data_IF_191992917082
#
_entry.id   IF_191992917082
#
_cell.length_a   1.000
_cell.length_b   1.000
_cell.length_c   1.000
_cell.angle_alpha   90.00
_cell.angle_beta   90.00
_cell.angle_gamma   90.00
#
_symmetry.space_group_name_H-M   'P 1'
#
loop_
_entity.id
_entity.type
_entity.pdbx_description
1 polymer ?
#
# COMPACT_ATOMS: atom_id res chain seq x y z
N UNK A 1 -20.99 7.30 -27.36
CA UNK A 1 -19.44 7.83 -26.48
C UNK A 1 -18.90 7.05 -26.01
N UNK A 2 -17.84 6.50 -26.44
CA UNK A 2 -17.30 6.06 -25.12
C UNK A 2 -16.46 6.58 -24.43
N UNK A 3 -16.77 6.89 -23.25
CA UNK A 3 -16.18 7.46 -22.18
C UNK A 3 -14.65 6.92 -21.66
N UNK A 4 -14.35 8.65 -21.67
CA UNK A 4 -12.56 8.31 -21.52
C UNK A 4 -12.43 7.07 -19.98
N UNK A 5 -11.15 6.73 -20.24
CA UNK A 5 -11.13 5.72 -19.42
C UNK A 5 -10.78 6.54 -18.21
N UNK A 6 -11.50 6.06 -16.79
CA UNK A 6 -11.13 7.07 -15.37
C UNK A 6 -10.93 6.24 -14.56
N UNK A 7 -10.69 6.26 -13.33
CA UNK A 7 -10.25 5.91 -12.50
C UNK A 7 -11.11 6.19 -11.15
N UNK A 8 -11.78 5.46 -10.40
CA UNK A 8 -11.72 6.51 -9.06
C UNK A 8 -11.10 6.92 -7.52
N UNK A 9 -10.58 8.12 -7.70
CA UNK A 9 -9.67 8.68 -7.01
C UNK A 9 -10.23 9.38 -5.89
N UNK A 10 -9.91 8.90 -4.59
CA UNK A 10 -9.96 9.69 -3.60
C UNK A 10 -8.94 11.20 -3.87
N UNK A 11 -7.24 10.99 -3.59
CA UNK A 11 -6.26 12.20 -3.84
C UNK A 11 -5.17 11.30 -5.06
N UNK A 12 -4.55 12.26 -5.41
CA UNK A 12 -3.22 12.28 -5.96
C UNK A 12 -2.27 13.17 -5.67
N UNK A 13 -0.89 12.94 -5.87
CA UNK A 13 0.08 13.74 -5.20
C UNK A 13 1.61 13.48 -5.42
N UNK A 14 2.03 14.14 -5.19
CA UNK A 14 3.68 14.32 -5.13
C UNK A 14 4.47 13.70 -3.84
N UNK A 15 5.32 13.42 -3.77
CA UNK A 15 5.49 13.06 -2.54
C UNK A 15 7.21 12.00 -2.55
N UNK A 16 7.37 11.72 -1.46
CA UNK A 16 8.33 10.37 -1.46
C UNK A 16 8.12 9.29 -0.56
N UNK A 17 8.44 8.38 -1.58
CA UNK A 17 7.64 6.98 -0.67
C UNK A 17 8.06 6.70 0.85
N UNK A 18 7.50 6.45 1.79
CA UNK A 18 7.67 6.99 2.93
C UNK A 18 7.61 5.42 3.67
N UNK A 19 7.51 4.54 3.16
CA UNK A 19 7.72 3.01 3.95
C UNK A 19 8.65 1.79 2.91
N UNK A 20 8.97 0.39 3.07
CA UNK A 20 9.70 -0.57 2.28
C UNK A 20 10.97 0.13 1.81
N UNK A 21 11.24 -0.74 0.80
CA UNK A 21 12.70 -0.66 -0.01
C UNK A 21 12.94 0.45 -0.47
N UNK A 22 12.03 1.22 -1.17
CA UNK A 22 11.75 2.62 -1.42
C UNK A 22 11.97 3.42 -1.20
N UNK A 23 11.84 3.69 0.35
CA UNK A 23 11.86 4.78 1.20
C UNK A 23 12.50 6.18 0.90
N UNK A 24 12.18 7.31 0.81
CA UNK A 24 12.82 8.76 0.86
C UNK A 24 12.86 8.46 -0.64
N UNK A 25 12.63 7.65 -1.80
CA UNK A 25 12.63 7.77 -3.41
C UNK A 25 11.45 9.06 -3.59
N UNK A 26 11.70 9.92 -4.77
CA UNK A 26 10.46 10.36 -4.91
C UNK A 26 9.37 9.82 -5.72
N UNK A 27 8.12 9.83 -5.29
CA UNK A 27 7.07 8.97 -5.94
C UNK A 27 6.04 9.70 -6.66
N UNK A 28 4.83 9.52 -7.38
CA UNK A 28 3.63 10.25 -7.74
C UNK A 28 2.79 9.20 -6.77
N UNK A 29 1.48 9.31 -5.83
CA UNK A 29 0.61 8.81 -5.10
C UNK A 29 -0.48 8.68 -6.01
N UNK A 30 -1.02 7.90 -6.18
CA UNK A 30 -2.96 7.78 -6.73
C UNK A 30 -3.86 6.85 -6.00
N UNK A 31 -4.12 7.68 -5.11
CA UNK A 31 -5.50 6.78 -3.90
C UNK A 31 -6.27 6.46 -4.32
N UNK A 32 -6.84 5.32 -4.72
CA UNK A 32 -8.10 5.27 -5.13
C UNK A 32 -8.82 5.05 -4.45
N UNK A 33 -10.33 5.42 -4.86
CA UNK A 33 -11.58 5.37 -3.56
C UNK A 33 -12.21 3.94 -3.67
N UNK A 34 -12.52 3.68 -2.60
CA UNK A 34 -13.36 2.47 -1.89
C UNK A 34 -11.90 1.22 -1.41
N UNK A 35 -12.95 1.08 0.07
CA UNK A 35 -12.15 -0.43 0.36
C UNK A 35 -13.24 -0.87 0.91
N UNK A 36 -13.52 -2.55 0.59
CA UNK A 36 -14.41 -3.51 1.11
C UNK A 36 -13.87 -4.11 2.60
N UNK A 37 -12.12 -3.78 2.65
CA UNK A 37 -11.71 -3.96 3.96
C UNK A 37 -11.94 -3.87 5.03
N UNK A 38 -12.46 -2.22 4.95
CA UNK A 38 -12.37 -1.87 6.25
C UNK A 38 -11.86 -1.81 7.67
N UNK A 39 -10.58 -1.85 7.53
CA UNK A 39 -10.00 -1.87 9.05
C UNK A 39 -9.92 -1.09 9.90
N UNK A 40 -10.04 -1.33 11.02
CA UNK A 40 -10.31 -0.69 12.22
C UNK A 40 -9.05 -0.06 12.89
N UNK A 41 -7.43 0.12 12.29
CA UNK A 41 -6.68 0.69 12.47
C UNK A 41 -6.35 1.86 11.06
N UNK A 42 -7.24 1.79 10.08
CA UNK A 42 -7.35 2.60 9.09
C UNK A 42 -6.77 4.04 8.92
N UNK A 43 -5.86 4.37 7.85
CA UNK A 43 -4.95 5.72 8.12
C UNK A 43 -5.94 6.63 6.67
N UNK A 44 -6.24 5.83 6.10
CA UNK A 44 -6.99 6.11 4.87
C UNK A 44 -8.55 6.41 4.82
N UNK A 45 -8.89 6.58 5.87
CA UNK A 45 -10.34 5.85 6.18
C UNK A 45 -11.20 7.41 5.05
N UNK A 46 -10.73 8.43 4.85
CA UNK A 46 -11.62 9.19 3.58
C UNK A 46 -11.67 8.56 2.60
N UNK A 47 -10.97 7.07 2.27
CA UNK A 47 -11.58 6.39 1.15
C UNK A 47 -12.54 5.57 0.61
N UNK A 48 -13.18 5.56 2.41
CA UNK A 48 -14.07 4.51 2.61
C UNK A 48 -15.64 4.95 3.00
N UNK A 49 -14.86 5.37 4.47
CA UNK A 49 -15.48 5.62 5.94
C UNK A 49 -16.75 6.41 5.69
N UNK A 50 -18.22 6.14 6.27
CA UNK A 50 -19.35 6.63 5.87
C UNK A 50 -19.72 7.70 5.77
N UNK A 51 -18.28 8.52 7.23
CA UNK A 51 -18.72 9.94 7.96
C UNK A 51 -17.22 10.64 7.21
N UNK A 52 -16.69 9.85 6.87
CA UNK A 52 -15.23 10.59 6.11
C UNK A 52 -14.84 10.60 4.41
N UNK A 53 -15.81 9.44 3.81
CA UNK A 53 -15.43 9.73 2.18
C UNK A 53 -16.38 10.49 2.06
N UNK A 54 -15.79 11.07 0.75
CA UNK A 54 -17.07 11.97 0.10
C UNK A 54 -18.00 10.99 -0.59
N UNK A 55 -19.46 11.84 -0.82
CA UNK A 55 -20.53 10.87 -1.24
C UNK A 55 -20.07 10.02 -2.87
N UNK A 56 -19.26 11.01 -3.58
CA UNK A 56 -19.02 10.58 -4.82
C UNK A 56 -17.61 10.65 -4.99
N UNK A 57 -16.60 9.57 -5.62
CA UNK A 57 -15.72 9.70 -6.11
C UNK A 57 -15.45 10.61 -7.18
N UNK A 58 -13.91 11.17 -7.18
CA UNK A 58 -13.26 11.92 -8.23
C UNK A 58 -13.23 11.07 -9.60
N UNK A 59 -13.83 11.04 -10.33
CA UNK A 59 -13.63 9.90 -11.63
C UNK A 59 -12.35 10.97 -12.34
N UNK A 60 -11.16 10.28 -12.15
CA UNK A 60 -10.21 11.22 -12.60
C UNK A 60 -9.33 10.38 -13.99
N UNK A 61 -9.46 11.12 -15.76
CA UNK A 61 -8.47 10.23 -16.52
C UNK A 61 -7.56 9.64 -16.51
N UNK A 62 -7.63 8.51 -16.81
CA UNK A 62 -6.20 7.94 -17.08
C UNK A 62 -5.40 8.82 -17.80
N UNK A 63 -5.34 9.68 -18.45
CA UNK A 63 -4.60 10.44 -19.28
C UNK A 63 -3.80 11.74 -18.70
N UNK A 64 -4.51 11.98 -17.75
CA UNK A 64 -4.44 12.96 -16.56
C UNK A 64 -3.77 12.69 -15.89
N UNK A 65 -3.81 11.16 -15.22
CA UNK A 65 -3.32 10.67 -14.37
C UNK A 65 -1.99 10.32 -14.51
N UNK A 66 -1.90 9.85 -15.73
CA UNK A 66 -0.17 10.04 -16.40
C UNK A 66 0.59 11.42 -16.87
N UNK A 67 -0.06 12.41 -17.21
CA UNK A 67 0.49 13.59 -17.52
C UNK A 67 1.08 14.25 -15.77
N UNK A 68 0.15 14.04 -15.07
CA UNK A 68 0.39 14.52 -13.46
C UNK A 68 2.08 13.85 -13.04
N UNK A 69 1.61 12.19 -13.51
CA UNK A 69 2.94 11.55 -12.86
C UNK A 69 4.67 11.94 -14.10
N UNK A 70 4.03 12.31 -14.94
CA UNK A 70 5.29 12.85 -16.03
C UNK A 70 5.86 14.22 -15.24
N UNK A 71 4.94 14.94 -15.02
CA UNK A 71 5.16 16.68 -14.49
C UNK A 71 5.65 16.92 -13.51
N UNK A 72 5.43 15.49 -12.64
CA UNK A 72 5.89 15.58 -11.16
C UNK A 72 7.59 14.93 -11.08
N UNK A 73 7.76 14.35 -12.35
CA UNK A 73 8.97 13.86 -12.83
C UNK A 73 9.68 12.54 -11.88
N UNK A 74 8.48 11.72 -11.10
CA UNK A 74 8.25 10.11 -10.59
C UNK A 74 9.02 9.78 -11.23
N UNK A 75 9.77 8.53 -10.54
CA UNK A 75 10.67 7.23 -11.30
C UNK A 75 9.61 6.37 -11.08
N UNK A 76 8.29 6.34 -10.63
CA UNK A 76 7.41 5.92 -10.27
C UNK A 76 6.19 6.23 -9.70
N UNK A 77 5.17 5.58 -9.77
CA UNK A 77 3.73 5.49 -9.42
C UNK A 77 3.19 4.67 -8.23
N UNK A 78 2.63 4.98 -6.68
CA UNK A 78 2.29 4.14 -6.32
C UNK A 78 0.67 4.36 -6.15
N UNK A 79 0.48 3.33 -6.52
CA UNK A 79 -1.17 2.55 -6.88
C UNK A 79 -1.54 2.52 -5.59
N UNK A 80 -2.48 3.08 -4.74
CA UNK A 80 -2.53 2.75 -2.97
C UNK A 80 -3.68 3.22 -3.02
N UNK A 81 -4.38 3.59 -1.91
CA UNK A 81 -5.53 4.00 -1.37
C UNK A 81 -6.75 3.14 -0.55
N UNK A 82 -7.79 3.07 -0.89
CA UNK A 82 -8.55 2.05 -0.38
C UNK A 82 -8.18 0.41 -0.67
N UNK A 83 -8.48 -0.24 -1.78
CA UNK A 83 -7.98 -1.34 -1.75
C UNK A 83 -7.89 -1.13 -3.47
N UNK A 84 -6.75 -0.90 -4.09
CA UNK A 84 -6.46 -0.42 -5.80
C UNK A 84 -6.90 -1.42 -6.43
N UNK A 85 -6.60 -3.04 -6.00
CA UNK A 85 -7.01 -3.99 -6.80
C UNK A 85 -8.76 -4.60 -6.37
N UNK A 86 -9.36 -3.84 -6.49
CA UNK A 86 -10.80 -3.81 -6.63
C UNK A 86 -11.36 -2.81 -7.72
N UNK A 87 -10.22 -1.82 -8.20
CA UNK A 87 -10.79 -1.09 -9.64
C UNK A 87 -10.52 -2.09 -10.82
N UNK A 88 -11.44 -1.73 -11.59
CA UNK A 88 -11.51 -2.80 -12.79
C UNK A 88 -10.01 -3.37 -13.72
N UNK A 89 -9.89 -4.57 -14.22
CA UNK A 89 -8.83 -4.70 -14.58
C UNK A 89 -8.18 -4.06 -15.82
N UNK A 90 -9.09 -3.49 -16.45
CA UNK A 90 -9.03 -3.25 -17.85
C UNK A 90 -8.03 -1.71 -18.19
N UNK A 91 -9.32 -0.59 -16.41
CA UNK A 91 -8.72 0.42 -15.86
C UNK A 91 -6.93 0.11 -15.60
N UNK A 92 -6.86 -0.95 -14.45
CA UNK A 92 -5.66 -1.03 -14.30
C UNK A 92 -4.36 -1.18 -15.54
N UNK A 93 -4.46 -2.26 -16.32
CA UNK A 93 -3.92 -2.32 -17.61
C UNK A 93 -3.69 -1.26 -18.44
N UNK A 94 -4.61 -0.21 -18.73
CA UNK A 94 -4.36 0.98 -19.44
C UNK A 94 -3.61 2.00 -18.71
N UNK A 95 -3.50 2.17 -17.13
CA UNK A 95 -2.58 3.03 -16.72
C UNK A 95 -1.12 2.55 -16.51
N UNK A 96 -1.25 1.06 -16.68
CA UNK A 96 0.06 0.42 -16.84
C UNK A 96 0.27 0.79 -17.74
N UNK A 97 -0.11 0.26 -18.69
CA UNK A 97 0.65 0.45 -20.11
C UNK A 97 1.10 1.97 -20.47
N UNK A 98 -0.09 2.78 -20.35
CA UNK A 98 0.29 4.05 -20.17
C UNK A 98 1.43 5.24 -19.20
N UNK A 99 1.88 4.53 -18.32
CA UNK A 99 2.87 4.67 -17.19
C UNK A 99 3.88 4.00 -18.25
N UNK A 100 4.35 3.30 -18.35
CA UNK A 100 5.51 2.83 -19.02
C UNK A 100 5.55 3.24 -20.52
N UNK A 101 4.48 3.21 -21.11
CA UNK A 101 5.19 4.23 -22.38
C UNK A 101 5.84 5.21 -22.20
N UNK A 102 5.86 6.26 -20.83
CA UNK A 102 6.40 7.44 -20.51
C UNK A 102 7.54 7.04 -19.52
N UNK A 103 7.80 5.55 -19.58
CA UNK A 103 9.38 5.30 -18.64
C UNK A 103 8.98 5.58 -17.28
N UNK A 104 7.97 5.05 -16.49
CA UNK A 104 7.22 5.31 -15.40
C UNK A 104 6.97 4.14 -14.82
N UNK A 105 7.52 3.73 -13.58
CA UNK A 105 7.05 2.15 -13.19
C UNK A 105 5.85 2.30 -12.40
N UNK A 106 4.79 1.56 -12.33
CA UNK A 106 3.63 0.96 -11.83
C UNK A 106 4.36 0.53 -10.27
N UNK A 107 4.12 0.59 -8.86
CA UNK A 107 4.26 -0.14 -7.82
C UNK A 107 2.72 0.18 -7.35
N UNK A 108 2.36 -1.56 -6.48
CA UNK A 108 1.15 -1.36 -5.82
C UNK A 108 0.79 -1.38 -4.48
N UNK A 109 0.20 -0.85 -3.89
CA UNK A 109 -0.02 -1.06 -2.44
C UNK A 109 -1.19 -2.12 -1.59
N UNK A 110 -1.17 -3.13 -1.80
CA UNK A 110 -2.68 -3.37 -1.43
C UNK A 110 -2.68 -4.45 -0.10
N UNK A 111 -3.89 -5.07 0.22
CA UNK A 111 -3.72 -5.88 1.07
C UNK A 111 -3.71 -7.82 0.46
N UNK A 112 -3.70 -7.80 -0.95
CA UNK A 112 -3.49 -8.71 -1.27
C UNK A 112 -4.66 -9.56 -1.62
N UNK A 113 -5.72 -9.58 -1.50
CA UNK A 113 -7.27 -10.29 -1.28
C UNK A 113 -7.59 -10.27 -2.92
N UNK A 114 -7.52 -9.57 -3.42
CA UNK A 114 -8.17 -9.29 -4.83
C UNK A 114 -7.11 -9.74 -5.72
N UNK A 115 -7.19 -10.91 -6.32
CA UNK A 115 -6.62 -11.34 -7.98
C UNK A 115 -6.56 -10.28 -8.53
N UNK A 116 -4.92 -10.23 -9.20
CA UNK A 116 -4.79 -9.45 -10.53
C UNK A 116 -3.95 -10.20 -11.31
N UNK A 117 -3.54 -9.55 -12.87
CA UNK A 117 -2.62 -10.14 -13.19
C UNK A 117 -1.30 -9.13 -12.90
N UNK A 118 -0.24 -10.06 -12.06
CA UNK A 118 1.22 -9.14 -11.65
C UNK A 118 1.89 -8.69 -12.52
N UNK A 119 2.03 -9.01 -13.39
CA UNK A 119 2.53 -8.15 -14.27
C UNK A 119 2.60 -6.93 -15.25
N UNK A 120 1.43 -6.13 -14.48
CA UNK A 120 0.80 -5.31 -14.81
C UNK A 120 1.44 -3.88 -13.90
N UNK A 121 2.29 -4.76 -12.88
CA UNK A 121 2.91 -3.94 -11.41
C UNK A 121 4.83 -4.30 -11.49
N UNK A 122 5.67 -2.88 -11.47
CA UNK A 122 6.59 -3.28 -11.25
C UNK A 122 7.07 -3.37 -10.14
N UNK A 123 6.12 -3.41 -8.93
CA UNK A 123 6.44 -3.62 -7.41
C UNK A 123 5.23 -4.13 -7.16
N UNK A 124 5.03 -4.88 -6.13
CA UNK A 124 3.75 -4.79 -5.35
C UNK A 124 4.27 -5.23 -3.98
N UNK A 125 3.86 -4.23 -3.13
CA UNK A 125 4.00 -4.52 -2.02
C UNK A 125 2.48 -4.80 -1.00
N UNK A 126 2.62 -6.16 -0.60
CA UNK A 126 1.39 -6.70 0.00
C UNK A 126 1.42 -6.65 1.77
N UNK A 127 0.22 -5.70 2.58
CA UNK A 127 -0.23 -5.52 3.39
C UNK A 127 -1.10 -6.59 4.16
N UNK A 128 -1.10 -7.54 4.50
CA UNK A 128 -2.05 -8.64 5.04
C UNK A 128 -3.17 -7.89 6.06
N UNK A 129 -4.55 -8.20 6.03
CA UNK A 129 -5.32 -7.60 6.98
C UNK A 129 -6.44 -8.90 7.37
N UNK A 130 -6.77 -9.19 8.46
CA UNK A 130 -7.13 -10.51 8.84
C UNK A 130 -8.60 -10.06 8.38
N UNK A 131 -9.33 -9.00 8.26
CA UNK A 131 -10.73 -9.29 7.61
C UNK A 131 -10.62 -10.14 6.37
N UNK A 132 -9.81 -9.42 5.26
CA UNK A 132 -9.52 -10.00 4.37
C UNK A 132 -8.24 -10.76 3.88
N UNK A 133 -7.98 -12.20 3.92
CA UNK A 133 -6.62 -13.11 3.50
C UNK A 133 -6.10 -11.99 1.91
N UNK A 134 -4.62 -12.16 2.29
CA UNK A 134 -4.13 -11.97 0.85
C UNK A 134 -4.48 -13.59 0.40
N UNK A 135 -4.77 -13.60 -1.29
CA UNK A 135 -4.74 -14.79 -2.28
C UNK A 135 -3.32 -15.13 -2.41
N UNK A 136 -3.51 -16.95 -2.19
CA UNK A 136 -1.67 -17.29 -2.99
C UNK A 136 -0.89 -16.64 -3.89
N UNK A 137 -1.46 -16.55 -4.44
CA UNK A 137 -1.03 -16.12 -6.15
C UNK A 137 -0.31 -14.27 -5.97
N UNK A 138 -1.00 -13.73 -5.33
CA UNK A 138 -0.81 -12.06 -4.71
C UNK A 138 0.62 -12.69 -3.94
N UNK A 139 0.26 -13.05 -3.04
CA UNK A 139 1.31 -13.36 -2.20
C UNK A 139 2.57 -13.60 -2.51
N UNK A 140 2.50 -14.87 -3.51
CA UNK A 140 3.62 -15.24 -4.16
C UNK A 140 4.65 -14.39 -5.25
N UNK A 141 3.36 -13.46 -5.56
CA UNK A 141 4.03 -12.29 -6.62
C UNK A 141 4.70 -10.93 -5.64
N UNK A 142 4.73 -11.26 -4.32
CA UNK A 142 4.74 -9.89 -3.69
C UNK A 142 6.00 -9.56 -4.10
N UNK A 143 6.59 -8.01 -4.15
CA UNK A 143 8.25 -8.06 -3.83
C UNK A 143 8.72 -7.80 -2.27
N UNK A 144 7.44 -7.27 -1.87
CA UNK A 144 7.75 -7.48 -0.34
C UNK A 144 6.71 -7.36 0.50
N UNK A 145 6.39 -7.58 2.13
CA UNK A 145 5.51 -7.79 2.79
C UNK A 145 5.38 -6.99 3.67
N UNK A 146 4.52 -6.13 4.05
CA UNK A 146 4.25 -5.21 5.40
C UNK A 146 3.04 -5.60 6.40
N UNK A 147 3.50 -6.23 7.65
CA UNK A 147 3.01 -6.74 8.61
C UNK A 147 2.80 -5.74 9.37
N UNK A 148 1.47 -5.47 9.68
CA UNK A 148 1.54 -4.75 10.86
C UNK A 148 0.95 -5.01 12.16
N UNK A 149 2.31 -4.72 13.13
CA UNK A 149 2.29 -5.17 14.31
C UNK A 149 1.64 -4.51 15.77
N UNK A 150 0.56 -4.72 16.35
CA UNK A 150 0.04 -4.60 17.45
C UNK A 150 -0.38 -4.95 18.58
N UNK A 151 0.77 -5.85 19.00
CA UNK A 151 1.19 -6.58 19.88
C UNK A 151 2.41 -7.77 20.02
N UNK A 152 2.69 -8.49 20.76
CA UNK A 152 3.82 -9.53 21.22
C UNK A 152 3.55 -10.99 20.40
N UNK A 153 2.13 -11.00 19.87
CA UNK A 153 1.44 -11.85 19.38
C UNK A 153 1.68 -11.76 17.60
N UNK A 154 1.39 -10.33 17.14
CA UNK A 154 1.16 -10.00 16.26
C UNK A 154 2.48 -10.79 14.75
N UNK A 155 3.45 -10.79 14.96
CA UNK A 155 4.53 -11.01 14.01
C UNK A 155 4.30 -12.91 14.16
N UNK A 156 4.43 -13.54 14.76
CA UNK A 156 4.18 -15.08 14.60
C UNK A 156 2.72 -15.87 14.30
N UNK A 157 1.80 -14.49 14.54
CA UNK A 157 0.47 -15.38 14.52
C UNK A 157 0.13 -14.96 13.00
N UNK A 158 1.13 -13.93 12.45
CA UNK A 158 0.89 -13.25 10.89
C UNK A 158 1.91 -14.02 10.11
N UNK A 159 2.99 -14.63 10.40
CA UNK A 159 3.94 -15.58 10.06
C UNK A 159 2.89 -17.09 9.58
N UNK A 160 2.41 -17.45 10.71
CA UNK A 160 2.00 -18.74 10.37
C UNK A 160 0.46 -18.97 9.36
N UNK A 161 0.32 -17.69 9.03
CA UNK A 161 -1.35 -17.52 8.23
C UNK A 161 -0.60 -17.22 7.09
N UNK A 162 -0.01 -16.68 6.64
CA UNK A 162 0.76 -16.56 5.35
C UNK A 162 1.51 -17.61 4.91
N UNK A 163 2.25 -18.38 5.76
CA UNK A 163 3.27 -19.49 5.67
C UNK A 163 1.98 -20.84 5.12
N UNK A 164 0.67 -20.52 6.03
CA UNK A 164 0.03 -21.69 5.51
C UNK A 164 -0.59 -21.37 3.83
N UNK A 165 -0.77 -19.91 3.70
CA UNK A 165 -1.30 -19.73 2.73
C UNK A 165 -0.19 -20.24 1.23
N UNK A 166 1.00 -19.65 2.02
CA UNK A 166 2.28 -20.19 0.29
C UNK A 166 2.06 -21.83 0.57
N UNK A 167 1.84 -22.31 1.66
CA UNK A 167 2.27 -23.97 1.61
C UNK A 167 3.68 -23.87 2.20
N UNK A 168 4.91 -23.13 2.42
CA UNK A 168 5.64 -22.64 2.54
C UNK A 168 6.31 -21.47 3.36
N UNK A 169 7.28 -21.54 3.80
CA UNK A 169 7.78 -20.38 4.81
C UNK A 169 7.85 -19.06 4.00
N UNK A 170 6.94 -18.21 4.08
CA UNK A 170 7.47 -16.81 3.60
C UNK A 170 8.70 -16.63 2.89
N UNK A 171 9.47 -16.85 3.61
CA UNK A 171 11.21 -16.39 3.17
C UNK A 171 11.85 -17.40 2.45
N UNK A 172 11.07 -18.06 1.71
CA UNK A 172 11.61 -19.13 0.99
C UNK A 172 11.34 -18.60 -0.50
N UNK A 173 10.04 -17.37 -0.69
CA UNK A 173 9.38 -17.27 -1.60
C UNK A 173 10.49 -16.66 -2.80
N UNK A 174 10.55 -16.90 -4.20
CA UNK A 174 11.31 -16.49 -5.02
C UNK A 174 10.64 -15.10 -5.63
N UNK A 175 11.33 -13.90 -5.29
CA UNK A 175 11.01 -12.55 -5.88
C UNK A 175 11.23 -11.78 -4.49
N UNK A 176 10.86 -12.45 -3.35
CA UNK A 176 10.31 -11.41 -2.36
C UNK A 176 12.14 -10.61 -1.92
N UNK A 177 11.68 -9.41 -1.24
CA UNK A 177 12.83 -8.71 -1.22
C UNK A 177 12.91 -8.08 0.31
N UNK A 178 12.16 -8.35 1.24
CA UNK A 178 11.79 -7.93 2.40
C UNK A 178 10.24 -8.22 3.06
N UNK A 179 10.38 -8.53 4.03
CA UNK A 179 9.37 -8.52 5.25
C UNK A 179 9.24 -7.71 6.48
N UNK A 180 8.60 -6.41 5.85
CA UNK A 180 8.39 -5.23 6.91
C UNK A 180 7.42 -5.85 8.34
N UNK A 181 8.11 -5.46 9.43
CA UNK A 181 7.20 -5.09 10.57
C UNK A 181 7.40 -3.45 10.92
N UNK A 182 5.85 -3.16 10.76
CA UNK A 182 5.85 -1.52 11.18
C UNK A 182 4.68 -1.92 12.77
N UNK A 183 5.23 -1.11 13.45
CA UNK A 183 4.07 -0.56 14.70
C UNK A 183 2.77 0.16 13.97
N UNK A 184 1.68 -0.35 14.37
CA UNK A 184 0.65 0.14 14.25
C UNK A 184 0.28 1.58 15.16
N UNK A 185 0.18 2.40 14.10
CA UNK A 185 0.67 4.23 13.87
C UNK A 185 0.50 4.41 15.16
N UNK A 186 -0.58 4.28 15.86
CA UNK A 186 -1.33 4.55 17.63
C UNK A 186 0.11 4.43 18.32
N UNK A 187 0.66 3.20 18.16
CA UNK A 187 1.79 2.37 19.23
C UNK A 187 2.76 2.83 18.61
N UNK A 188 3.53 3.52 17.92
CA UNK A 188 4.25 3.53 17.34
C UNK A 188 5.49 3.99 18.33
N UNK A 189 5.24 4.45 19.29
CA UNK A 189 6.39 4.99 20.35
C UNK A 189 6.01 3.87 21.64
N UNK A 190 4.79 2.67 22.06
CA UNK A 190 4.41 1.32 22.89
C UNK A 190 6.28 1.27 22.91
N UNK A 191 6.86 0.86 23.98
CA UNK A 191 7.77 -0.01 23.99
C UNK A 191 7.92 -1.54 24.18
N UNK A 192 6.73 -2.27 24.65
CA UNK A 192 6.23 -3.13 23.80
C UNK A 192 6.39 -3.70 22.12
N UNK A 193 5.54 -3.14 22.16
CA UNK A 193 5.30 -3.33 20.25
C UNK A 193 6.84 -2.75 19.73
N UNK A 194 7.36 -1.92 19.91
CA UNK A 194 9.22 -1.75 19.20
C UNK A 194 9.93 -2.69 20.14
N UNK A 195 9.80 -3.16 21.25
CA UNK A 195 11.05 -4.36 21.77
C UNK A 195 10.17 -5.56 20.98
N UNK A 196 9.40 -6.26 20.64
CA UNK A 196 8.54 -7.19 19.54
C UNK A 196 9.76 -7.22 18.02
N UNK A 197 9.10 -6.06 17.63
CA UNK A 197 9.74 -5.94 16.39
C UNK A 197 10.98 -5.66 16.42
N UNK A 198 11.86 -5.56 17.16
CA UNK A 198 13.72 -5.34 17.41
C UNK A 198 14.01 -6.87 17.75
N UNK A 199 13.37 -7.51 18.60
CA UNK A 199 13.51 -8.57 19.14
C UNK A 199 13.54 -10.07 18.17
N UNK A 200 12.01 -9.61 17.04
CA UNK A 200 11.96 -10.43 15.71
C UNK A 200 12.81 -10.39 14.36
N UNK A 201 12.96 -9.11 14.15
CA UNK A 201 14.59 -8.36 13.53
C UNK A 201 15.54 -9.47 13.53
N UNK A 202 15.91 -9.38 14.87
CA UNK A 202 16.82 -9.48 15.58
C UNK A 202 17.46 -11.48 15.63
N UNK A 203 16.20 -11.90 15.82
CA UNK A 203 16.29 -13.47 16.03
C UNK A 203 16.20 -14.21 14.47
N UNK A 204 15.48 -13.48 13.59
CA UNK A 204 15.17 -14.22 11.98
C UNK A 204 15.94 -13.60 11.33
N UNK A 205 16.65 -12.45 11.16
CA UNK A 205 17.68 -12.04 10.31
C UNK A 205 17.05 -11.68 8.81
N UNK A 206 18.07 -11.69 7.91
CA UNK A 206 17.21 -12.26 6.32
C UNK A 206 16.48 -10.84 6.11
N UNK A 207 15.27 -11.47 5.58
CA UNK A 207 14.24 -10.69 4.75
C UNK A 207 13.36 -9.92 5.58
N UNK A 208 13.37 -10.19 7.29
CA UNK A 208 13.03 -9.14 8.38
C UNK A 208 13.51 -7.72 8.31
N UNK A 209 12.72 -7.04 8.83
CA UNK A 209 12.94 -5.49 8.42
C UNK A 209 12.58 -4.66 9.49
N UNK A 210 12.70 -3.89 10.23
CA UNK A 210 11.84 -3.15 11.23
C UNK A 210 11.47 -1.63 10.26
N UNK A 211 10.24 -1.35 10.34
CA UNK A 211 9.94 -0.67 9.12
C UNK A 211 9.15 0.71 10.14
N UNK A 212 8.99 1.79 9.07
CA UNK A 212 8.50 2.90 9.79
C UNK A 212 7.73 3.81 8.54
N UNK A 213 6.58 4.98 9.12
CA UNK A 213 5.97 5.56 8.14
C UNK A 213 6.68 7.02 8.16
N UNK A 214 8.02 7.05 7.48
CA UNK A 214 8.85 8.27 7.71
C UNK A 214 7.70 9.28 6.82
N UNK A 215 7.18 9.13 5.57
CA UNK A 215 5.83 10.46 5.56
C UNK A 215 5.51 11.07 6.75
N UNK A 216 4.76 10.37 7.47
CA UNK A 216 3.97 11.03 8.40
C UNK A 216 4.99 12.07 9.60
N UNK A 217 5.82 11.57 9.76
CA UNK A 217 7.21 12.54 10.13
C UNK A 217 7.41 13.93 9.46
N UNK A 218 7.68 13.93 8.26
CA UNK A 218 8.13 15.15 7.16
C UNK A 218 6.59 15.55 7.21
N UNK A 219 5.70 14.46 6.90
CA UNK A 219 3.93 15.48 6.68
C UNK A 219 4.35 15.96 5.13
N UNK A 220 5.00 14.79 4.55
CA UNK A 220 5.24 15.04 3.04
C UNK A 220 4.20 15.75 2.14
N UNK A 221 3.00 14.55 2.53
CA UNK A 221 1.98 14.59 1.40
C UNK A 221 0.93 16.51 1.42
N UNK A 222 1.40 16.84 3.10
CA UNK A 222 0.54 18.24 3.00
C UNK A 222 1.72 19.20 2.02
N UNK A 223 2.55 19.01 1.14
CA UNK A 223 3.02 19.61 0.57
C UNK A 223 2.70 20.05 -0.67
N UNK A 224 1.80 19.10 -1.20
CA UNK A 224 0.77 18.90 -2.77
C UNK A 224 -0.79 19.40 -2.16
N UNK A 225 -1.03 20.47 -2.68
CA UNK A 225 -2.18 21.03 -2.75
C UNK A 225 -3.82 19.86 -2.83
N UNK A 226 -3.27 19.19 -4.16
CA UNK A 226 -4.16 17.87 -4.38
C UNK A 226 -4.19 16.63 -3.19
N UNK A 227 -3.76 16.52 -2.68
CA UNK A 227 -3.26 15.73 -1.45
C UNK A 227 -4.62 16.40 -0.26
N UNK A 228 -5.18 15.46 -0.33
CA UNK A 228 -6.40 14.96 1.47
C UNK A 228 -6.05 15.07 2.15
N UNK A 229 -6.47 15.33 3.83
CA UNK A 229 -5.81 15.19 5.07
C UNK A 229 -6.07 13.44 4.96
N UNK A 230 -5.09 12.91 5.78
CA UNK A 230 -5.51 12.06 6.51
C UNK A 230 -6.45 11.38 7.43
N UNK A 231 -7.34 10.42 7.70
CA UNK A 231 -8.36 10.55 8.33
C UNK A 231 -8.14 9.39 9.13
N UNK A 232 -7.07 9.31 9.91
CA UNK A 232 -6.85 7.60 10.74
C UNK A 232 -8.10 7.13 11.61
N UNK A 233 -8.41 5.74 11.68
CA UNK A 233 -9.60 5.66 12.50
C UNK A 233 -8.89 5.05 13.42
N UNK A 234 -7.66 4.39 13.78
CA UNK A 234 -7.17 4.16 15.19
C UNK A 234 -6.37 5.63 15.43
N UNK A 235 -7.07 6.20 16.62
CA UNK A 235 -6.24 7.12 17.49
C UNK A 235 -6.73 8.35 17.46
N UNK A 236 -8.04 8.29 17.32
CA UNK A 236 -9.11 9.24 17.46
C UNK A 236 -10.00 8.57 18.25
N UNK A 237 -9.46 8.59 19.43
CA UNK A 237 -10.57 8.81 20.88
C UNK A 237 -9.37 10.07 21.68
#
# INVERSE_FOLDING_TARGET
MNREPSLPVHERFHAFQGEGIHMGRRAFFIRTYGCPVKCTFCDSAGTWHPNFAPKQSLLVPIAQLVSEAVESRSEFVVLTGGEPLVQKPELLAELSSALRANGILLHVETCGAYLRDPSLFDWITVSPKSAELPVHEMLRSASEVKVIVENDESVSDWLRVLDGICQSPLSALQGLQAVWLHPEWSKREDAAVLNTISREVLVRGGLFRAGWQLHKLYKVDALDPRSAPNVPLGGII
#
